data_IF_262365927061
#
_entry.id   IF_262365927061
#
_cell.length_a   1.000
_cell.length_b   1.000
_cell.length_c   1.000
_cell.angle_alpha   90.00
_cell.angle_beta   90.00
_cell.angle_gamma   90.00
#
_symmetry.space_group_name_H-M   'P 1'
#
loop_
_entity.id
_entity.type
_entity.pdbx_description
1 polymer ?
#
# COMPACT_ATOMS: atom_id res chain seq x y z
N UNK A 1 57.03 -23.86 12.57
CA UNK A 1 55.82 -23.92 12.47
C UNK A 1 54.97 -22.51 12.62
N UNK A 2 54.18 -21.54 12.46
CA UNK A 2 53.27 -20.82 12.69
C UNK A 2 52.68 -20.23 11.52
N UNK A 3 50.86 -20.68 11.67
CA UNK A 3 50.06 -20.87 11.18
C UNK A 3 49.33 -19.64 10.57
N UNK A 4 49.50 -18.82 9.57
CA UNK A 4 48.80 -18.36 8.93
C UNK A 4 47.07 -18.85 8.92
N UNK A 5 46.76 -17.57 9.59
CA UNK A 5 45.11 -17.62 9.21
C UNK A 5 44.04 -16.79 8.48
N UNK A 6 44.70 -16.24 7.58
CA UNK A 6 43.72 -15.48 6.58
C UNK A 6 42.44 -16.21 6.67
N UNK A 7 41.34 -16.04 7.09
CA UNK A 7 39.80 -16.34 7.23
C UNK A 7 39.33 -16.43 5.66
N UNK A 8 39.57 -17.45 5.01
CA UNK A 8 38.63 -17.52 3.86
C UNK A 8 37.22 -16.95 4.03
N UNK A 9 36.79 -15.85 3.77
CA UNK A 9 35.06 -15.74 3.67
C UNK A 9 34.61 -16.18 2.87
N UNK A 10 33.83 -17.48 2.95
CA UNK A 10 32.97 -18.28 2.57
C UNK A 10 32.24 -17.82 1.39
N UNK A 11 31.89 -18.36 0.43
CA UNK A 11 31.47 -17.47 -1.44
C UNK A 11 29.99 -17.87 -0.99
N UNK A 12 29.28 -16.46 -0.83
CA UNK A 12 27.63 -16.28 -0.79
C UNK A 12 27.20 -16.76 -2.28
N UNK A 13 26.74 -18.54 -2.12
CA UNK A 13 26.05 -18.74 -3.21
C UNK A 13 24.96 -17.94 -3.64
N UNK A 14 25.13 -17.46 -5.06
CA UNK A 14 24.42 -16.73 -5.76
C UNK A 14 23.11 -17.53 -6.02
N UNK A 15 21.74 -17.18 -5.27
CA UNK A 15 20.63 -18.12 -5.55
C UNK A 15 20.03 -17.54 -6.82
N UNK A 16 19.71 -18.20 -8.06
CA UNK A 16 19.19 -17.38 -9.08
C UNK A 16 18.07 -17.62 -8.82
N UNK A 17 17.29 -16.69 -8.66
CA UNK A 17 15.79 -15.93 -8.81
C UNK A 17 15.55 -16.10 -10.13
N UNK A 18 15.15 -17.23 -10.13
CA UNK A 18 14.21 -17.75 -11.43
C UNK A 18 13.08 -16.51 -11.60
N UNK A 19 13.28 -15.41 -12.88
CA UNK A 19 12.27 -14.51 -13.36
C UNK A 19 11.24 -14.96 -14.02
N UNK A 20 10.60 -15.55 -13.40
CA UNK A 20 9.18 -16.29 -14.19
C UNK A 20 8.24 -15.00 -13.03
N UNK A 21 8.17 -13.78 -13.08
CA UNK A 21 7.40 -13.16 -12.52
C UNK A 21 6.55 -12.18 -13.44
N UNK A 22 6.18 -12.98 -14.58
CA UNK A 22 5.27 -12.36 -15.88
C UNK A 22 3.99 -12.44 -15.87
N UNK A 23 3.06 -12.49 -15.04
CA UNK A 23 1.66 -12.60 -14.74
C UNK A 23 1.42 -11.44 -14.07
N UNK A 24 2.13 -10.18 -13.20
CA UNK A 24 2.05 -9.15 -12.43
C UNK A 24 3.05 -8.37 -13.12
N UNK A 25 3.86 -8.60 -14.14
CA UNK A 25 4.82 -6.88 -14.76
C UNK A 25 3.93 -6.78 -16.15
N UNK A 26 2.88 -8.03 -16.62
CA UNK A 26 2.24 -7.62 -17.68
C UNK A 26 1.27 -7.27 -17.56
N UNK A 27 0.43 -7.24 -16.08
CA UNK A 27 -0.68 -6.23 -15.79
C UNK A 27 -0.34 -4.45 -16.63
N UNK A 28 -1.01 -4.54 -17.96
CA UNK A 28 -1.32 -3.21 -18.13
C UNK A 28 -1.92 -2.83 -17.14
N UNK A 29 -1.37 -1.73 -16.48
CA UNK A 29 -1.89 -0.34 -15.27
C UNK A 29 -3.26 -0.72 -16.19
N UNK A 30 -4.34 -1.00 -15.27
CA UNK A 30 -5.82 -0.59 -15.97
C UNK A 30 -5.82 1.18 -16.03
N UNK A 31 -5.75 1.37 -17.46
CA UNK A 31 -5.90 2.48 -17.57
C UNK A 31 -6.97 3.68 -16.27
N UNK A 32 -6.43 3.92 -15.50
CA UNK A 32 -6.97 4.41 -13.72
C UNK A 32 -8.68 4.48 -14.42
N UNK A 33 -9.64 4.02 -14.01
CA UNK A 33 -10.90 3.73 -13.95
C UNK A 33 -11.17 4.60 -13.01
N UNK A 34 -11.72 5.62 -13.76
CA UNK A 34 -11.90 7.37 -13.87
C UNK A 34 -12.49 6.86 -12.14
N UNK A 35 -11.44 7.93 -11.89
CA UNK A 35 -11.86 7.70 -10.02
C UNK A 35 -13.35 7.85 -9.70
N UNK A 36 -13.99 6.67 -8.89
CA UNK A 36 -15.09 7.09 -8.31
C UNK A 36 -14.50 7.91 -7.02
N UNK A 37 -13.81 8.94 -7.15
CA UNK A 37 -12.67 9.46 -6.72
C UNK A 37 -13.76 10.08 -5.04
N UNK A 38 -14.92 10.16 -5.11
CA UNK A 38 -15.22 10.43 -4.17
C UNK A 38 -17.22 10.24 -4.34
N UNK A 39 -17.87 9.79 -3.30
CA UNK A 39 -19.43 9.65 -3.22
C UNK A 39 -19.74 10.47 -2.12
N UNK A 40 -20.92 10.14 -1.76
CA UNK A 40 -21.55 11.00 -1.08
C UNK A 40 -22.36 9.27 0.05
N UNK A 41 -22.18 9.80 1.28
CA UNK A 41 -23.39 8.19 2.01
C UNK A 41 -23.91 9.03 3.15
N UNK A 42 -25.01 8.44 3.67
CA UNK A 42 -25.27 8.83 5.16
C UNK A 42 -24.52 8.19 5.84
N UNK A 43 -24.06 9.04 7.50
CA UNK A 43 -23.40 8.59 8.40
C UNK A 43 -23.79 9.31 9.22
N UNK A 44 -23.97 8.74 10.92
CA UNK A 44 -24.31 9.01 11.84
C UNK A 44 -22.53 8.83 12.72
N UNK A 45 -22.52 10.06 13.30
CA UNK A 45 -21.00 10.07 14.70
C UNK A 45 -21.89 10.55 16.01
N UNK A 46 -21.88 9.94 17.01
CA UNK A 46 -22.49 10.38 17.95
C UNK A 46 -24.49 9.96 17.97
N UNK A 47 -25.14 11.29 18.66
CA UNK A 47 -25.95 11.49 18.21
C UNK A 47 -26.52 12.19 16.95
N UNK A 48 -25.53 12.89 16.19
CA UNK A 48 -25.76 13.66 14.81
C UNK A 48 -25.76 12.59 13.86
N UNK A 49 -26.92 13.02 12.96
CA UNK A 49 -26.91 12.47 11.73
C UNK A 49 -26.71 13.29 10.38
N UNK A 50 -25.65 12.56 9.94
CA UNK A 50 -25.41 13.78 8.59
C UNK A 50 -25.80 12.68 7.32
N UNK A 51 -26.65 13.62 6.49
CA UNK A 51 -27.38 13.12 5.59
C UNK A 51 -26.25 12.45 4.08
N UNK A 52 -25.38 13.59 4.06
CA UNK A 52 -24.44 13.30 3.00
C UNK A 52 -22.90 13.59 3.35
N UNK A 53 -22.36 12.69 4.33
CA UNK A 53 -21.00 12.50 4.33
C UNK A 53 -20.26 12.31 3.64
N UNK A 54 -18.95 13.17 2.94
CA UNK A 54 -18.10 12.68 1.53
C UNK A 54 -17.10 11.00 2.29
N UNK A 55 -17.27 10.25 1.00
CA UNK A 55 -16.65 8.96 1.06
C UNK A 55 -15.60 9.28 0.16
N UNK A 56 -14.25 9.67 0.29
CA UNK A 56 -13.08 9.67 -0.40
C UNK A 56 -12.64 8.59 -0.70
N UNK A 57 -12.00 7.93 -1.29
CA UNK A 57 -11.32 6.05 -1.46
C UNK A 57 -10.23 6.68 -2.16
N UNK A 58 -9.43 7.43 -2.27
CA UNK A 58 -7.99 7.94 -2.84
C UNK A 58 -7.34 8.47 -1.42
N UNK A 59 -8.12 8.90 -0.49
CA UNK A 59 -7.92 9.22 0.78
C UNK A 59 -7.74 8.66 2.19
N UNK A 60 -7.00 8.56 2.66
CA UNK A 60 -6.85 7.33 3.60
C UNK A 60 -7.05 7.99 5.47
N UNK A 61 -7.65 9.35 4.92
CA UNK A 61 -8.08 10.14 6.65
C UNK A 61 -9.40 10.35 6.52
N UNK A 62 -9.74 10.48 8.16
CA UNK A 62 -10.98 10.76 8.42
C UNK A 62 -11.48 12.23 8.65
N UNK A 63 -11.89 13.29 8.01
CA UNK A 63 -11.96 14.53 8.55
C UNK A 63 -13.78 14.75 9.39
N UNK A 64 -13.45 15.20 10.66
CA UNK A 64 -14.16 15.27 11.30
C UNK A 64 -14.71 17.19 11.32
N UNK A 65 -15.76 17.89 11.13
CA UNK A 65 -16.04 18.83 11.28
C UNK A 65 -15.21 19.19 13.43
N UNK A 66 -14.96 20.30 13.58
CA UNK A 66 -14.21 20.28 14.96
C UNK A 66 -15.48 20.62 15.80
N UNK A 67 -16.65 20.87 15.75
CA UNK A 67 -17.65 21.41 16.90
C UNK A 67 -18.14 19.67 17.13
N UNK A 68 -17.45 18.76 16.49
CA UNK A 68 -18.33 17.41 16.62
C UNK A 68 -16.95 16.25 16.81
N UNK A 69 -15.67 17.10 17.69
CA UNK A 69 -14.32 16.52 18.23
C UNK A 69 -14.54 16.60 19.54
#
# INVERSE_FOLDING_TARGET
>A
MRKNSHKKLKKFERIKINASCNAITACQIPSKLKDIGSFTISAEIGNKHFSKALCDLGVNINLIPYPYI
#
